data_IF_985065311560
#
_entry.id   IF_985065311560
#
_cell.length_a   1.000
_cell.length_b   1.000
_cell.length_c   1.000
_cell.angle_alpha   90.00
_cell.angle_beta   90.00
_cell.angle_gamma   90.00
#
_symmetry.space_group_name_H-M   'P 1'
#
loop_
_entity.id
_entity.type
_entity.pdbx_description
1 polymer ?
#
# COMPACT_ATOMS: atom_id res chain seq x y z
N UNK A 1 -53.38 6.57 -9.49
CA UNK A 1 -52.20 6.28 -9.34
C UNK A 1 -50.75 7.43 -8.53
N UNK A 2 -50.56 7.29 -7.65
CA UNK A 2 -49.74 8.62 -7.20
C UNK A 2 -48.76 7.62 -5.77
N UNK A 3 -48.02 6.50 -6.35
CA UNK A 3 -46.87 6.15 -5.76
C UNK A 3 -45.48 5.78 -6.67
N UNK A 4 -45.32 6.95 -7.42
CA UNK A 4 -43.87 6.84 -8.25
C UNK A 4 -43.33 8.04 -8.20
N UNK A 5 -43.77 9.19 -7.46
CA UNK A 5 -42.79 10.71 -7.07
C UNK A 5 -42.37 10.59 -6.37
N UNK A 6 -42.57 9.69 -5.29
CA UNK A 6 -42.33 10.02 -3.63
C UNK A 6 -40.26 8.66 -3.35
N UNK A 7 -40.33 8.29 -4.27
CA UNK A 7 -38.90 7.74 -4.26
C UNK A 7 -38.04 8.02 -4.70
N UNK A 8 -38.26 9.18 -6.33
CA UNK A 8 -36.73 10.07 -6.39
C UNK A 8 -36.51 10.76 -5.26
N UNK A 9 -37.31 10.78 -4.37
CA UNK A 9 -36.41 12.30 -3.53
C UNK A 9 -36.08 11.19 -2.19
N UNK A 10 -35.93 10.02 -1.86
CA UNK A 10 -35.77 9.43 -1.01
C UNK A 10 -33.66 8.40 -1.62
N UNK A 11 -33.62 8.67 -2.78
CA UNK A 11 -32.16 8.26 -2.87
C UNK A 11 -31.20 9.74 -3.16
N UNK A 12 -31.44 10.87 -3.07
CA UNK A 12 -30.51 11.47 -2.93
C UNK A 12 -29.90 12.21 -1.58
N UNK A 13 -30.35 11.64 -0.62
CA UNK A 13 -29.90 12.30 0.82
C UNK A 13 -29.35 11.01 1.25
N UNK A 14 -28.94 9.80 1.13
CA UNK A 14 -28.09 9.03 1.51
C UNK A 14 -26.45 8.41 0.69
N UNK A 15 -26.68 9.26 -0.70
CA UNK A 15 -25.18 9.28 -1.51
C UNK A 15 -24.01 10.67 -0.59
N UNK A 16 -24.83 11.96 0.13
CA UNK A 16 -24.08 12.59 0.55
C UNK A 16 -23.00 12.10 1.50
N UNK A 17 -23.45 11.62 2.41
CA UNK A 17 -22.51 10.90 3.71
C UNK A 17 -21.93 9.70 3.46
N UNK A 18 -22.03 8.98 2.35
CA UNK A 18 -21.43 7.59 2.01
C UNK A 18 -19.79 7.96 2.17
N UNK A 19 -19.52 8.41 0.99
CA UNK A 19 -17.73 8.65 0.76
C UNK A 19 -16.82 9.66 1.49
N UNK A 20 -17.93 10.22 2.05
CA UNK A 20 -16.76 11.02 3.57
C UNK A 20 -17.01 10.35 4.73
N UNK A 21 -17.81 9.81 5.04
CA UNK A 21 -17.49 8.87 6.67
C UNK A 21 -16.74 7.61 5.89
N UNK A 22 -16.64 6.75 4.65
CA UNK A 22 -15.81 5.64 4.40
C UNK A 22 -14.20 6.57 4.25
N UNK A 23 -14.18 7.21 3.72
CA UNK A 23 -12.90 8.41 3.72
C UNK A 23 -12.13 8.33 5.19
N UNK A 24 -13.21 8.83 6.08
CA UNK A 24 -13.00 9.37 7.45
C UNK A 24 -12.65 8.21 8.27
N UNK A 25 -13.38 6.87 7.64
CA UNK A 25 -13.33 5.47 8.30
C UNK A 25 -11.51 4.64 7.68
N UNK A 26 -11.74 5.24 6.73
CA UNK A 26 -10.18 4.65 5.83
C UNK A 26 -9.19 5.69 6.31
N UNK A 27 -9.14 6.80 6.83
CA UNK A 27 -7.96 7.44 7.31
C UNK A 27 -7.85 7.13 8.84
N UNK A 28 -8.77 6.65 9.58
CA UNK A 28 -8.88 6.48 10.65
C UNK A 28 -7.84 5.22 10.99
N UNK A 29 -8.18 4.03 10.13
CA UNK A 29 -8.04 2.56 9.80
C UNK A 29 -6.33 2.90 9.39
N UNK A 30 -5.98 3.47 8.33
CA UNK A 30 -4.45 3.91 8.25
C UNK A 30 -3.58 4.50 9.22
N UNK A 31 -4.27 5.25 10.29
CA UNK A 31 -3.77 6.02 11.04
C UNK A 31 -3.51 5.21 12.51
N UNK A 32 -4.44 3.93 12.72
CA UNK A 32 -4.27 2.90 13.55
C UNK A 32 -3.07 2.40 13.17
N UNK A 33 -3.12 1.95 12.01
CA UNK A 33 -2.12 0.98 11.26
C UNK A 33 -0.56 1.77 11.26
N UNK A 34 -0.80 2.69 11.03
CA UNK A 34 0.77 3.38 11.40
C UNK A 34 1.26 3.34 12.75
N UNK A 35 0.09 3.61 13.64
CA UNK A 35 0.80 3.51 15.19
C UNK A 35 1.19 2.57 15.44
N UNK A 36 0.13 0.99 14.91
CA UNK A 36 0.91 -0.57 14.88
C UNK A 36 2.60 -0.43 14.47
N UNK A 37 2.28 -0.12 13.18
CA UNK A 37 3.77 -0.46 12.61
C UNK A 37 5.22 -0.05 13.38
N UNK A 38 4.48 1.55 13.71
CA UNK A 38 5.38 2.31 14.32
C UNK A 38 6.06 1.16 15.68
N UNK A 39 4.85 1.03 16.46
CA UNK A 39 5.11 0.72 17.76
C UNK A 39 5.77 -0.80 17.49
N UNK A 40 5.93 -1.79 16.22
CA UNK A 40 6.71 -2.57 15.82
C UNK A 40 7.80 -2.76 15.46
N UNK A 41 7.82 -1.02 14.45
CA UNK A 41 9.68 -1.06 14.24
C UNK A 41 10.47 -0.24 15.82
N UNK A 42 9.64 -0.08 16.80
CA UNK A 42 10.40 0.13 17.87
C UNK A 42 11.11 -0.64 19.15
N UNK A 43 10.18 -1.90 18.91
CA UNK A 43 10.07 -3.55 19.25
C UNK A 43 11.00 -4.01 19.01
N UNK A 44 11.25 -3.40 17.26
CA UNK A 44 12.43 -4.71 16.39
C UNK A 44 11.40 -5.72 15.99
N UNK A 45 10.20 -5.72 15.66
CA UNK A 45 9.67 -6.84 15.39
C UNK A 45 8.68 -5.89 14.16
N UNK A 46 9.04 -5.43 13.56
CA UNK A 46 8.55 -5.07 11.89
C UNK A 46 9.77 -5.78 10.77
N UNK A 47 9.24 -6.94 10.56
CA UNK A 47 10.15 -7.80 10.02
C UNK A 47 9.83 -8.27 8.63
N UNK A 48 10.39 -8.82 7.87
CA UNK A 48 9.31 -9.20 6.77
C UNK A 48 8.40 -9.76 7.06
N UNK A 49 8.60 -10.81 7.84
CA UNK A 49 7.55 -12.27 8.71
C UNK A 49 6.66 -11.63 9.04
N UNK A 50 6.28 -10.45 9.84
CA UNK A 50 5.68 -9.76 9.92
C UNK A 50 4.10 -8.63 8.39
N UNK A 51 4.79 -8.55 7.71
CA UNK A 51 4.49 -7.94 6.37
C UNK A 51 4.00 -9.62 5.56
N UNK A 52 4.90 -10.34 5.58
CA UNK A 52 4.13 -11.57 5.19
C UNK A 52 2.79 -11.95 5.65
N UNK A 53 2.84 -11.90 6.95
CA UNK A 53 1.60 -12.37 7.81
C UNK A 53 0.26 -11.91 7.68
N UNK A 54 1.19 -10.09 7.17
CA UNK A 54 0.12 -9.14 6.59
C UNK A 54 -0.71 -8.83 5.35
N UNK A 55 0.14 -9.37 4.52
CA UNK A 55 -0.37 -9.93 2.96
C UNK A 55 -1.40 -11.02 2.87
N UNK A 56 -0.94 -12.24 4.05
CA UNK A 56 -1.82 -13.09 3.54
C UNK A 56 -3.33 -12.62 4.54
N UNK A 57 -3.19 -12.02 5.39
CA UNK A 57 -4.62 -11.43 6.09
C UNK A 57 -5.00 -10.29 5.15
N UNK A 58 -4.69 -10.18 4.40
CA UNK A 58 -5.19 -9.37 3.22
C UNK A 58 -5.38 -7.92 4.31
N UNK A 59 -4.61 -7.34 4.69
CA UNK A 59 -4.24 -6.05 5.45
C UNK A 59 -3.78 -5.00 4.90
N UNK A 60 -3.84 -4.90 3.38
CA UNK A 60 -3.29 -3.90 2.53
C UNK A 60 -2.70 -2.10 3.15
N UNK A 61 -3.85 -1.82 4.29
CA UNK A 61 -3.28 -0.60 4.98
C UNK A 61 -2.01 -0.56 6.10
N UNK A 62 -2.03 -2.10 6.57
CA UNK A 62 -0.94 -2.57 7.26
C UNK A 62 0.30 -2.47 6.56
N UNK A 63 0.64 -3.15 5.37
CA UNK A 63 1.48 -3.22 4.82
C UNK A 63 2.31 -2.27 4.23
N UNK A 64 1.26 -1.34 3.35
CA UNK A 64 1.76 0.12 3.40
C UNK A 64 1.80 0.93 4.23
N UNK A 65 1.64 0.77 5.44
CA UNK A 65 1.90 1.97 6.39
C UNK A 65 3.37 1.05 7.61
N UNK A 66 3.52 -0.42 7.33
CA UNK A 66 4.79 -0.99 7.42
C UNK A 66 6.11 -0.19 6.29
N UNK A 67 5.05 -0.54 4.76
CA UNK A 67 6.81 0.05 3.56
C UNK A 67 7.07 1.25 4.24
N UNK A 68 5.99 1.91 4.81
CA UNK A 68 6.03 3.84 4.83
C UNK A 68 7.67 3.75 5.81
N UNK A 69 6.92 3.42 6.77
CA UNK A 69 7.79 2.93 8.54
C UNK A 69 9.32 2.57 7.96
N UNK A 70 9.34 1.38 7.25
CA UNK A 70 10.61 0.80 7.21
C UNK A 70 11.68 1.57 6.44
N UNK A 71 10.81 2.32 4.79
CA UNK A 71 11.61 2.81 4.10
C UNK A 71 12.05 4.23 4.31
N UNK A 72 11.04 4.61 5.54
CA UNK A 72 11.31 5.78 5.88
C UNK A 72 10.73 7.27 5.40
N UNK A 73 9.59 7.25 4.60
CA UNK A 73 8.72 7.79 3.31
C UNK A 73 7.35 8.03 4.08
N UNK A 74 6.66 8.71 3.61
CA UNK A 74 5.73 9.67 3.98
C UNK A 74 4.47 8.10 3.39
N UNK A 75 3.51 7.75 4.19
CA UNK A 75 2.39 6.66 3.83
C UNK A 75 1.94 7.12 2.71
N UNK A 76 0.93 8.77 2.36
CA UNK A 76 1.22 9.14 0.92
C UNK A 76 1.68 8.66 -0.12
N UNK A 77 3.03 8.83 0.10
CA UNK A 77 3.66 8.50 -1.45
C UNK A 77 3.60 6.86 -1.37
N UNK A 78 3.72 6.26 -0.47
CA UNK A 78 3.54 4.71 -1.01
C UNK A 78 2.22 4.48 -1.37
N UNK A 79 0.89 4.43 -0.53
CA UNK A 79 -0.30 4.29 -1.10
C UNK A 79 -0.26 5.02 -2.21
N UNK A 80 0.16 6.10 -2.88
CA UNK A 80 0.04 6.87 -4.24
C UNK A 80 0.84 5.54 -5.21
N UNK A 81 1.80 5.10 -4.81
CA UNK A 81 2.90 4.12 -5.52
C UNK A 81 1.84 2.88 -5.57
N UNK A 82 1.00 2.70 -4.74
CA UNK A 82 0.22 1.29 -4.80
C UNK A 82 -1.00 1.76 -5.74
N UNK A 83 -1.45 2.65 -5.58
CA UNK A 83 -2.87 3.37 -6.31
C UNK A 83 -2.75 2.77 -8.32
N UNK A 84 -1.13 3.39 -7.92
CA UNK A 84 -0.87 3.84 -9.48
C UNK A 84 -0.23 2.25 -10.23
N UNK A 85 -0.23 1.00 -9.46
CA UNK A 85 0.38 -0.05 -9.73
C UNK A 85 2.10 -0.29 -10.12
N UNK A 86 2.45 0.87 -9.28
CA UNK A 86 3.96 0.98 -10.15
C UNK A 86 4.67 0.10 -9.64
N UNK A 87 5.44 -1.40 -10.42
CA UNK A 87 6.01 -2.01 -9.74
C UNK A 87 7.60 -1.25 -9.45
N UNK A 88 7.82 -1.09 -10.50
CA UNK A 88 9.17 -0.13 -10.11
C UNK A 88 9.41 0.50 -8.59
N UNK A 89 8.34 1.46 -8.59
CA UNK A 89 7.86 2.08 -7.24
C UNK A 89 8.14 1.17 -6.20
N UNK A 90 7.17 0.29 -6.06
CA UNK A 90 7.19 -0.67 -4.86
C UNK A 90 8.56 -1.83 -4.72
N UNK A 91 9.11 -1.89 -5.78
CA UNK A 91 10.33 -2.32 -5.93
C UNK A 91 11.24 -1.80 -4.90
N UNK A 92 11.74 -0.39 -5.27
CA UNK A 92 12.27 0.67 -4.90
C UNK A 92 11.77 0.44 -3.20
N UNK A 93 10.98 0.77 -2.83
CA UNK A 93 10.44 0.92 -1.88
C UNK A 93 11.26 -0.22 -0.99
N UNK A 94 10.46 -1.24 -1.55
CA UNK A 94 10.91 -2.36 -0.59
C UNK A 94 12.59 -2.71 -0.28
N UNK A 95 13.18 -2.49 -1.41
CA UNK A 95 14.99 -2.39 -1.55
C UNK A 95 15.45 -1.07 -0.35
N UNK A 96 14.37 0.01 -0.04
CA UNK A 96 14.95 0.64 0.70
C UNK A 96 14.78 0.72 1.75
N UNK A 97 13.44 -0.12 2.87
CA UNK A 97 12.87 -0.89 3.36
C UNK A 97 13.74 -2.07 3.89
N UNK A 98 15.23 -2.59 2.90
CA UNK A 98 15.95 -3.77 3.70
C UNK A 98 15.26 -4.89 3.39
N UNK A 99 13.93 -5.53 2.97
CA UNK A 99 13.49 -6.34 2.86
C UNK A 99 13.85 -7.19 1.29
N UNK A 100 13.76 -8.70 1.55
CA UNK A 100 14.14 -9.76 0.47
C UNK A 100 13.29 -9.14 -0.97
N UNK A 101 13.99 -9.89 -2.15
CA UNK A 101 13.61 -9.70 -3.24
C UNK A 101 12.41 -10.58 -3.64
N UNK A 102 11.75 -11.39 -2.67
CA UNK A 102 11.10 -12.60 -2.86
C UNK A 102 9.82 -11.91 -2.31
N UNK A 103 10.08 -11.15 -1.40
CA UNK A 103 8.91 -10.03 -0.47
C UNK A 103 8.34 -9.13 -1.63
N UNK A 104 9.15 -8.54 -2.22
CA UNK A 104 9.08 -7.77 -3.66
C UNK A 104 8.33 -8.30 -4.55
N UNK A 105 8.28 -9.23 -5.08
CA UNK A 105 7.84 -9.98 -6.04
C UNK A 105 6.48 -10.44 -5.53
N UNK A 106 6.26 -10.64 -4.72
CA UNK A 106 5.15 -10.82 -3.54
C UNK A 106 4.06 -9.79 -3.19
N UNK A 107 4.24 -8.63 -3.32
CA UNK A 107 3.93 -7.30 -2.83
C UNK A 107 3.72 -6.52 -4.19
N UNK A 108 4.23 -7.29 -5.87
CA UNK A 108 3.73 -6.97 -6.43
C UNK A 108 2.45 -7.55 -7.00
N UNK A 109 2.32 -8.92 -6.97
CA UNK A 109 1.38 -9.91 -7.05
C UNK A 109 -0.23 -9.72 -6.06
N UNK A 110 0.51 -9.96 -4.91
CA UNK A 110 -0.24 -9.28 -3.99
C UNK A 110 -1.49 -8.10 -3.44
N UNK A 111 -0.04 -7.30 -2.94
CA UNK A 111 -0.56 -6.04 -3.04
C UNK A 111 -0.68 -4.83 -4.11
N UNK A 112 -0.36 -4.85 -5.56
CA UNK A 112 -0.39 -4.52 -6.87
C UNK A 112 -1.16 -5.03 -7.29
N UNK A 113 -1.66 -6.58 -7.04
CA UNK A 113 -2.38 -7.28 -7.88
C UNK A 113 -2.28 -6.94 -9.32
N UNK A 114 -0.75 -7.29 -9.46
CA UNK A 114 -0.17 -7.33 -10.91
C UNK A 114 -0.20 -8.54 -11.36
N UNK A 115 -0.39 -8.75 -12.67
CA UNK A 115 -0.50 -10.44 -13.53
C UNK A 115 1.12 -10.60 -13.76
N UNK A 116 1.36 -11.93 -13.43
CA UNK A 116 2.86 -12.70 -13.70
C UNK A 116 3.60 -12.02 -14.66
N UNK A 117 3.20 -11.34 -15.88
CA UNK A 117 3.99 -11.28 -16.99
C UNK A 117 4.65 -9.33 -16.23
N UNK A 118 3.44 -8.57 -15.75
CA UNK A 118 3.85 -7.28 -14.94
C UNK A 118 4.63 -6.86 -13.89
N UNK A 119 5.13 -8.41 -13.51
CA UNK A 119 5.79 -8.46 -12.04
C UNK A 119 7.42 -8.20 -12.33
N UNK A 120 7.98 -7.67 -12.01
CA UNK A 120 9.55 -7.39 -12.30
C UNK A 120 9.91 -8.67 -10.88
N UNK A 121 10.85 -9.47 -11.58
CA UNK A 121 11.61 -10.32 -11.10
C UNK A 121 12.94 -10.67 -10.77
N UNK A 122 13.63 -10.71 -9.58
CA UNK A 122 14.87 -10.56 -9.44
C UNK A 122 15.58 -11.85 -10.22
N UNK A 123 16.92 -11.77 -9.88
CA UNK A 123 17.41 -12.85 -10.40
C UNK A 123 18.67 -13.16 -9.71
N UNK A 124 18.74 -14.30 -8.73
CA UNK A 124 19.71 -15.05 -7.74
C UNK A 124 19.75 -14.08 -6.50
N UNK A 125 18.05 -13.47 -6.11
CA UNK A 125 18.22 -12.78 -5.09
C UNK A 125 18.53 -11.29 -4.78
N UNK A 126 18.95 -11.23 -6.25
CA UNK A 126 18.92 -9.55 -6.45
C UNK A 126 18.06 -9.22 -7.54
N UNK A 127 17.91 -7.91 -6.61
CA UNK A 127 17.14 -6.86 -7.45
C UNK A 127 16.70 -6.63 -8.59
N UNK A 128 15.72 -6.43 -9.35
CA UNK A 128 15.67 -6.16 -10.96
C UNK A 128 16.12 -5.28 -11.21
N UNK A 129 16.46 -3.99 -10.39
CA UNK A 129 16.88 -2.59 -10.74
C UNK A 129 17.97 -2.32 -10.09
N UNK A 130 18.98 -1.54 -10.67
CA UNK A 130 20.30 -1.15 -10.36
C UNK A 130 19.80 -0.14 -9.02
N UNK A 131 21.08 -0.06 -7.98
CA UNK A 131 20.93 1.12 -6.77
C UNK A 131 20.70 2.47 -7.45
N UNK A 132 20.92 3.10 -8.73
CA UNK A 132 21.11 3.81 -9.30
C UNK A 132 19.87 4.52 -9.47
N UNK A 133 19.40 3.42 -10.41
CA UNK A 133 17.65 3.57 -10.69
C UNK A 133 16.32 3.13 -9.27
N UNK A 134 16.87 2.62 -8.52
CA UNK A 134 16.08 2.12 -7.04
C UNK A 134 16.37 3.96 -6.55
N UNK A 135 16.93 4.58 -6.60
CA UNK A 135 17.30 5.85 -5.64
C UNK A 135 16.70 7.00 -7.38
N UNK A 136 16.54 6.61 -8.41
CA UNK A 136 15.90 7.90 -8.93
C UNK A 136 14.41 7.55 -8.73
N UNK A 137 13.75 6.56 -8.64
CA UNK A 137 12.06 5.85 -8.40
C UNK A 137 12.34 6.44 -7.03
N UNK A 138 12.78 6.05 -6.21
CA UNK A 138 12.19 6.78 -4.76
C UNK A 138 12.59 8.59 -4.89
N UNK A 139 13.10 9.10 -5.67
CA UNK A 139 13.48 10.63 -5.81
C UNK A 139 11.90 11.08 -6.41
N UNK A 140 11.84 10.43 -7.26
CA UNK A 140 10.97 10.48 -8.22
C UNK A 140 9.72 10.72 -7.58
N UNK A 141 9.11 9.60 -6.38
CA UNK A 141 8.50 9.38 -5.71
C UNK A 141 8.03 10.02 -4.70
N UNK A 142 9.47 11.12 -4.16
CA UNK A 142 9.32 11.80 -3.33
C UNK A 142 9.26 13.25 -3.54
N UNK A 143 9.23 13.73 -4.59
CA UNK A 143 8.79 14.81 -5.69
C UNK A 143 7.44 15.37 -5.59
#
# INVERSE_FOLDING_TARGET
>A
MAVAAVVAKRLDEMEATGPERAEARKASDEAAALVRARQLREKGQLDESTIDTALAGNDPNFVVCALAVLAEMPVSVVRKTVATQSAKGITAITWKAGLSVTLAEQLQAKLLRLPAPRVLRGRDGVFPLTGDEMIWQLEFLAG
#
